data_IF_776763849597
#
_entry.id   IF_776763849597
#
_cell.length_a   1.000
_cell.length_b   1.000
_cell.length_c   1.000
_cell.angle_alpha   90.00
_cell.angle_beta   90.00
_cell.angle_gamma   90.00
#
_symmetry.space_group_name_H-M   'P 1'
#
loop_
_entity.id
_entity.type
_entity.pdbx_description
1 polymer ?
#
# COMPACT_ATOMS: atom_id res chain seq x y z
N UNK A 1 -42.41 19.82 0.74
CA UNK A 1 -42.85 19.61 -0.68
C UNK A 1 -41.80 19.85 -1.94
N UNK A 2 -41.34 18.62 -2.30
CA UNK A 2 -39.89 19.08 -3.86
C UNK A 2 -41.27 19.25 -4.86
N UNK A 3 -41.17 20.22 -5.67
CA UNK A 3 -42.54 20.60 -6.14
C UNK A 3 -42.32 20.25 -8.02
N UNK A 4 -40.63 20.42 -8.53
CA UNK A 4 -40.17 19.87 -9.53
C UNK A 4 -40.04 18.65 -9.70
N UNK A 5 -40.40 18.05 -11.08
CA UNK A 5 -40.17 16.82 -11.51
C UNK A 5 -38.83 16.79 -12.67
N UNK A 6 -37.71 17.01 -12.01
CA UNK A 6 -36.57 16.59 -12.76
C UNK A 6 -36.28 15.35 -13.64
N UNK A 7 -35.87 15.36 -14.65
CA UNK A 7 -35.36 14.19 -15.36
C UNK A 7 -33.93 14.61 -15.93
N UNK A 8 -32.94 14.17 -15.54
CA UNK A 8 -31.61 14.73 -15.87
C UNK A 8 -31.14 13.47 -16.94
N UNK A 9 -31.11 14.30 -18.31
CA UNK A 9 -31.20 14.05 -19.76
C UNK A 9 -29.59 13.44 -20.37
N UNK A 10 -28.68 12.10 -19.48
CA UNK A 10 -27.34 12.52 -20.20
C UNK A 10 -27.29 11.72 -21.59
N UNK A 11 -27.82 12.36 -22.59
CA UNK A 11 -28.04 11.69 -24.20
C UNK A 11 -26.79 12.33 -24.63
N UNK A 12 -25.76 11.93 -24.50
CA UNK A 12 -24.76 12.17 -25.83
C UNK A 12 -23.27 12.39 -25.48
N UNK A 13 -22.61 13.19 -24.17
CA UNK A 13 -21.14 13.10 -23.85
C UNK A 13 -21.21 12.36 -22.47
N UNK A 14 -20.02 11.35 -22.16
CA UNK A 14 -19.51 10.97 -20.81
C UNK A 14 -19.40 12.07 -19.87
N UNK A 15 -18.79 13.17 -20.34
CA UNK A 15 -18.51 14.36 -19.57
C UNK A 15 -19.48 15.25 -18.91
N UNK A 16 -20.87 15.16 -19.14
CA UNK A 16 -22.15 15.25 -18.32
C UNK A 16 -22.46 14.48 -17.40
N UNK A 17 -21.53 13.45 -16.88
CA UNK A 17 -21.47 12.91 -15.77
C UNK A 17 -20.66 13.48 -14.65
N UNK A 18 -20.55 13.67 -13.27
CA UNK A 18 -20.10 14.35 -12.23
C UNK A 18 -19.21 13.19 -11.59
N UNK A 19 -17.83 13.41 -13.10
CA UNK A 19 -16.84 12.58 -12.48
C UNK A 19 -16.30 13.22 -11.26
N UNK A 20 -16.17 12.14 -9.95
CA UNK A 20 -15.28 12.52 -9.00
C UNK A 20 -14.03 12.39 -9.11
N UNK A 21 -12.63 13.13 -8.20
CA UNK A 21 -11.17 12.76 -8.63
C UNK A 21 -11.10 11.60 -7.57
N UNK A 22 -10.46 10.12 -8.63
CA UNK A 22 -9.96 9.52 -7.74
C UNK A 22 -9.18 9.28 -6.56
N UNK A 23 -8.09 10.65 -6.28
CA UNK A 23 -7.64 10.65 -4.95
C UNK A 23 -8.11 10.59 -3.81
N UNK A 24 -9.72 11.03 -4.12
CA UNK A 24 -10.19 10.60 -2.70
C UNK A 24 -10.56 9.28 -2.38
N UNK A 25 -11.14 8.43 -3.41
CA UNK A 25 -11.27 6.76 -3.51
C UNK A 25 -10.00 6.08 -2.89
N UNK A 26 -8.23 6.70 -3.21
CA UNK A 26 -7.65 5.99 -2.85
C UNK A 26 -7.37 6.48 -0.92
N UNK A 27 -7.66 7.84 -1.01
CA UNK A 27 -7.47 8.55 0.57
C UNK A 27 -8.11 7.56 1.48
N UNK A 28 -9.37 7.22 1.27
CA UNK A 28 -10.64 6.35 1.78
C UNK A 28 -9.81 5.62 2.23
N UNK A 29 -9.33 4.80 1.42
CA UNK A 29 -8.22 3.28 1.88
C UNK A 29 -7.19 3.37 2.67
N UNK A 30 -6.47 4.68 2.74
CA UNK A 30 -5.41 4.83 3.63
C UNK A 30 -6.00 4.82 5.27
N UNK A 31 -7.40 5.50 5.02
CA UNK A 31 -8.00 5.75 6.06
C UNK A 31 -8.61 4.83 6.98
N UNK A 32 -9.31 3.79 6.03
CA UNK A 32 -9.83 2.57 6.80
C UNK A 32 -8.79 1.35 7.46
N UNK A 33 -7.77 1.37 6.54
CA UNK A 33 -6.57 1.04 7.10
C UNK A 33 -6.01 1.36 8.27
N UNK A 34 -6.15 2.75 8.59
CA UNK A 34 -5.87 3.21 9.60
C UNK A 34 -6.56 3.08 11.14
N UNK A 35 -7.85 3.12 10.55
CA UNK A 35 -9.08 2.86 11.59
C UNK A 35 -8.91 1.24 11.89
N UNK A 36 -8.55 0.86 10.89
CA UNK A 36 -8.61 -0.79 11.68
C UNK A 36 -7.25 -1.23 12.49
N UNK A 37 -6.01 -0.40 11.99
CA UNK A 37 -5.01 -1.59 12.38
C UNK A 37 -4.04 -0.31 13.18
N UNK A 38 -4.32 0.92 12.61
CA UNK A 38 -3.70 1.96 13.08
C UNK A 38 -1.92 2.36 12.24
N UNK A 39 -1.96 1.48 10.94
CA UNK A 39 -1.29 1.27 9.94
C UNK A 39 -1.91 1.64 8.60
N UNK A 40 -0.97 2.07 7.75
CA UNK A 40 -1.55 2.27 5.97
C UNK A 40 -0.91 1.40 5.17
N UNK A 41 -0.37 -0.12 5.25
CA UNK A 41 -0.01 -0.46 4.36
C UNK A 41 -1.37 -1.51 3.74
N UNK A 42 -3.06 -1.54 4.30
CA UNK A 42 -3.67 -2.35 3.48
C UNK A 42 -4.55 -1.78 2.68
N UNK A 43 -4.15 -1.37 1.17
CA UNK A 43 -4.47 -0.66 0.31
C UNK A 43 -4.36 -0.42 -0.86
N UNK A 44 -4.23 -2.22 -0.76
CA UNK A 44 -4.29 -2.90 -2.49
C UNK A 44 -4.48 -4.02 -2.59
N UNK A 45 -4.89 -5.04 -3.08
CA UNK A 45 -5.79 -5.76 -3.25
C UNK A 45 -7.18 -5.88 -3.28
N UNK A 46 -7.76 -6.53 -3.67
CA UNK A 46 -9.72 -6.81 -3.45
C UNK A 46 -9.98 -7.20 -2.27
N UNK A 47 -9.18 -7.80 -1.51
CA UNK A 47 -9.47 -8.54 -0.24
C UNK A 47 -8.94 -7.73 1.21
N UNK A 48 -7.64 -7.13 0.45
CA UNK A 48 -6.76 -6.74 1.54
C UNK A 48 -6.76 -5.26 1.91
N UNK A 49 -7.82 -4.46 1.07
CA UNK A 49 -8.23 -3.14 1.63
C UNK A 49 -7.95 -1.89 0.63
N UNK A 50 -7.74 -3.12 -0.47
CA UNK A 50 -7.47 -1.86 -1.74
C UNK A 50 -9.05 -1.61 -2.45
N UNK A 51 -10.11 -2.57 -2.28
CA UNK A 51 -11.45 -2.34 -3.05
C UNK A 51 -11.97 -1.15 -2.83
N UNK A 52 -12.85 -0.49 -3.65
CA UNK A 52 -13.71 0.69 -3.44
C UNK A 52 -15.20 0.24 -3.66
N UNK A 53 -15.93 0.03 -2.58
CA UNK A 53 -17.30 -0.61 -2.54
C UNK A 53 -18.85 0.63 -3.18
N UNK A 54 -19.93 0.10 -3.30
CA UNK A 54 -21.06 1.47 -3.33
C UNK A 54 -21.00 2.49 -4.26
N UNK A 55 -20.60 1.71 -5.35
CA UNK A 55 -19.95 2.50 -6.52
C UNK A 55 -21.24 3.01 -6.98
N UNK A 56 -21.47 4.48 -7.93
CA UNK A 56 -22.80 4.48 -8.13
C UNK A 56 -22.99 4.08 -9.86
N UNK A 57 -24.28 3.60 -10.09
CA UNK A 57 -24.38 2.74 -11.08
C UNK A 57 -26.06 3.62 -11.33
N UNK A 58 -25.78 3.36 -12.73
CA UNK A 58 -26.67 3.75 -13.64
C UNK A 58 -27.06 3.13 -14.97
N UNK A 59 -28.08 2.71 -15.07
CA UNK A 59 -28.46 2.03 -16.04
C UNK A 59 -29.82 2.72 -17.21
N UNK A 60 -29.19 2.48 -18.11
CA UNK A 60 -29.87 3.39 -19.17
C UNK A 60 -30.01 2.64 -20.65
N UNK A 61 -31.04 2.69 -21.23
CA UNK A 61 -31.70 1.85 -22.96
C UNK A 61 -30.56 2.68 -23.61
N UNK A 62 -29.63 1.23 -24.68
CA UNK A 62 -28.97 1.83 -25.62
C UNK A 62 -28.86 0.84 -26.73
N UNK A 63 -29.26 1.57 -27.88
CA UNK A 63 -29.75 0.05 -28.68
C UNK A 63 -30.80 -1.11 -28.96
N UNK A 64 -31.84 -0.62 -27.85
CA UNK A 64 -32.87 -1.57 -27.60
C UNK A 64 -32.36 -2.92 -26.69
N UNK A 65 -31.07 -2.37 -25.59
CA UNK A 65 -30.29 -3.40 -24.67
C UNK A 65 -30.35 -2.38 -23.77
N UNK A 66 -30.56 -2.84 -22.28
CA UNK A 66 -30.61 -2.34 -21.21
C UNK A 66 -29.15 -2.30 -20.55
N UNK A 67 -28.16 -1.57 -20.57
CA UNK A 67 -26.48 -1.28 -20.51
C UNK A 67 -26.44 -0.30 -18.99
N UNK A 68 -25.47 -0.90 -18.55
CA UNK A 68 -24.97 -0.01 -16.69
C UNK A 68 -23.66 0.82 -17.24
N UNK A 69 -24.20 1.53 -17.05
CA UNK A 69 -22.81 2.76 -17.18
C UNK A 69 -21.69 2.42 -16.28
N UNK A 70 -20.75 2.22 -16.73
CA UNK A 70 -19.47 1.55 -15.81
C UNK A 70 -19.22 3.06 -14.93
N UNK A 71 -18.62 2.64 -13.75
CA UNK A 71 -18.49 4.12 -12.73
C UNK A 71 -16.79 4.47 -13.16
N UNK A 72 -16.07 3.80 -13.50
CA UNK A 72 -15.25 4.42 -14.44
C UNK A 72 -15.18 4.53 -15.76
N UNK A 73 -14.59 5.41 -15.99
CA UNK A 73 -14.19 6.13 -17.38
C UNK A 73 -14.02 4.51 -18.56
N UNK A 74 -13.31 3.66 -17.86
CA UNK A 74 -12.99 2.42 -18.78
C UNK A 74 -12.85 1.55 -18.06
N UNK A 75 -13.04 -0.07 -18.48
CA UNK A 75 -12.77 -1.30 -18.02
C UNK A 75 -11.20 -1.36 -18.42
N UNK A 76 -10.33 -0.88 -16.97
CA UNK A 76 -9.18 -1.40 -17.73
C UNK A 76 -8.52 -3.23 -16.97
N UNK A 77 -8.32 -3.77 -18.38
CA UNK A 77 -8.09 -5.12 -18.47
C UNK A 77 -6.51 -5.13 -17.28
N UNK A 78 -6.35 -6.28 -16.96
CA UNK A 78 -5.39 -6.57 -15.73
C UNK A 78 -3.98 -6.39 -16.18
N UNK A 79 -3.15 -6.53 -18.03
CA UNK A 79 -2.73 -5.84 -18.61
C UNK A 79 -2.07 -4.68 -18.65
N UNK A 80 -3.04 -3.90 -18.82
CA UNK A 80 -2.99 -2.44 -18.65
C UNK A 80 -2.81 -2.01 -17.61
N UNK A 81 -3.54 -2.70 -16.31
CA UNK A 81 -3.42 -2.32 -14.48
C UNK A 81 -1.42 -2.18 -14.26
N UNK A 82 -0.88 -3.63 -15.27
CA UNK A 82 0.25 -3.64 -15.21
C UNK A 82 1.17 -2.85 -16.12
N UNK A 83 0.67 -2.48 -16.86
CA UNK A 83 1.67 -1.28 -17.92
C UNK A 83 1.40 -0.25 -16.86
N UNK A 84 0.09 0.02 -16.33
CA UNK A 84 0.32 1.79 -15.62
C UNK A 84 0.85 1.55 -14.44
N UNK A 85 0.76 0.40 -14.18
CA UNK A 85 1.46 0.37 -12.51
C UNK A 85 3.49 0.12 -12.24
N UNK A 86 3.76 -0.13 -13.80
CA UNK A 86 5.35 -0.20 -14.27
C UNK A 86 5.56 1.01 -14.78
N UNK A 87 4.86 2.07 -15.00
CA UNK A 87 4.85 3.46 -15.10
C UNK A 87 4.69 4.66 -13.93
N UNK A 88 4.33 3.82 -12.88
CA UNK A 88 4.10 4.81 -11.60
C UNK A 88 2.71 5.42 -11.26
N UNK A 89 1.59 4.64 -12.18
CA UNK A 89 0.41 4.88 -11.84
C UNK A 89 -0.07 4.17 -11.00
N UNK A 90 -1.13 4.57 -10.29
CA UNK A 90 -1.84 3.63 -9.39
C UNK A 90 -3.50 3.84 -9.83
N UNK A 91 -3.72 2.78 -10.92
CA UNK A 91 -5.08 2.82 -11.52
C UNK A 91 -6.30 2.12 -10.50
N UNK A 92 -7.35 2.82 -10.97
CA UNK A 92 -8.23 1.58 -10.19
C UNK A 92 -9.07 1.40 -11.44
N UNK A 93 -9.07 -0.23 -10.59
CA UNK A 93 -9.67 -1.17 -11.92
C UNK A 93 -11.13 -1.27 -11.90
N UNK A 94 -12.51 -1.43 -12.77
CA UNK A 94 -13.91 -2.05 -12.33
C UNK A 94 -14.04 -3.48 -11.99
N UNK A 95 -14.29 -4.33 -10.74
CA UNK A 95 -15.02 -4.93 -11.59
C UNK A 95 -16.05 -5.33 -11.88
N UNK A 96 -15.58 -5.77 -13.37
CA UNK A 96 -17.29 -6.17 -14.30
C UNK A 96 -18.30 -6.98 -13.66
N UNK A 97 -19.21 -6.13 -13.76
CA UNK A 97 -21.16 -6.49 -13.76
C UNK A 97 -21.26 -6.59 -11.87
N UNK A 98 -20.08 -5.57 -11.16
CA UNK A 98 -20.82 -4.84 -9.78
C UNK A 98 -20.82 -3.82 -9.64
N UNK A 99 -20.70 -3.25 -8.53
CA UNK A 99 -20.50 -2.08 -7.94
C UNK A 99 -19.02 -1.58 -7.42
N UNK A 100 -18.28 -2.35 -7.19
CA UNK A 100 -16.98 -2.79 -6.59
C UNK A 100 -15.92 -2.58 -7.89
N UNK A 101 -14.74 -1.59 -7.18
CA UNK A 101 -13.45 -1.45 -8.22
C UNK A 101 -12.79 -1.78 -7.23
N UNK A 102 -11.49 -2.26 -7.38
CA UNK A 102 -9.89 -2.23 -6.85
C UNK A 102 -9.13 -1.46 -7.46
N UNK A 103 -8.12 -1.02 -6.50
CA UNK A 103 -6.58 -0.98 -6.09
C UNK A 103 -5.46 -2.03 -6.36
N UNK A 104 -5.18 -2.76 -6.96
CA UNK A 104 -4.35 -3.63 -6.86
C UNK A 104 -2.79 -3.27 -6.54
N UNK A 105 -2.52 -2.18 -7.24
CA UNK A 105 -1.08 -1.82 -6.70
C UNK A 105 -1.09 -0.28 -6.39
N UNK A 106 0.01 0.17 -5.62
CA UNK A 106 0.51 1.67 -4.86
C UNK A 106 1.57 1.86 -5.38
N UNK A 107 2.04 1.56 -6.28
CA UNK A 107 3.88 2.17 -6.87
C UNK A 107 3.52 3.67 -6.92
N UNK A 108 5.01 4.10 -6.23
CA UNK A 108 5.07 5.88 -6.50
C UNK A 108 5.55 6.30 -8.04
N UNK A 109 5.69 7.00 -8.29
CA UNK A 109 6.04 8.10 -9.44
C UNK A 109 7.67 7.50 -9.82
N UNK A 110 8.03 6.99 -8.65
CA UNK A 110 10.23 6.60 -8.68
C UNK A 110 9.94 5.68 -9.29
N UNK A 111 11.06 5.94 -10.37
CA UNK A 111 11.26 4.55 -11.41
C UNK A 111 12.25 3.63 -10.26
N UNK A 112 12.16 2.30 -10.04
CA UNK A 112 13.55 1.38 -9.95
C UNK A 112 14.49 1.36 -10.79
N UNK A 113 15.56 1.63 -9.83
CA UNK A 113 16.98 1.40 -10.62
C UNK A 113 17.00 0.10 -10.63
N UNK A 114 18.13 0.03 -11.95
CA UNK A 114 19.02 -1.30 -12.51
C UNK A 114 19.95 -1.71 -11.51
N UNK A 115 20.17 -2.35 -10.98
CA UNK A 115 21.65 -2.75 -10.54
C UNK A 115 22.24 -3.87 -11.36
N UNK A 116 23.83 -3.88 -11.02
CA UNK A 116 24.64 -5.46 -11.76
C UNK A 116 23.56 -6.78 -10.95
N UNK A 117 23.65 -7.54 -12.08
CA UNK A 117 23.39 -9.38 -11.83
C UNK A 117 24.54 -10.03 -10.69
N UNK A 118 24.67 -9.40 -9.45
CA UNK A 118 25.34 -9.82 -8.97
C UNK A 118 24.43 -10.48 -7.75
N UNK A 119 24.95 -10.89 -6.20
CA UNK A 119 24.35 -11.41 -5.11
C UNK A 119 23.75 -10.05 -4.42
N UNK A 120 25.38 -8.84 -4.51
CA UNK A 120 24.62 -7.46 -3.86
C UNK A 120 23.91 -6.72 -4.59
N UNK A 121 23.78 -6.96 -6.00
CA UNK A 121 23.07 -6.10 -7.18
C UNK A 121 21.75 -6.26 -6.55
N UNK A 122 21.35 -7.56 -6.53
CA UNK A 122 19.83 -8.21 -6.25
C UNK A 122 19.20 -7.57 -4.74
N UNK A 123 20.05 -8.12 -3.95
CA UNK A 123 19.68 -7.45 -2.92
C UNK A 123 19.36 -5.87 -2.78
N UNK A 124 20.53 -5.41 -3.59
CA UNK A 124 20.14 -3.64 -3.48
C UNK A 124 19.07 -2.96 -4.75
N UNK A 125 18.87 -4.10 -5.13
CA UNK A 125 17.75 -4.05 -6.26
C UNK A 125 16.35 -4.08 -6.09
N UNK A 126 16.43 -5.09 -4.66
CA UNK A 126 15.24 -5.62 -3.99
C UNK A 126 14.59 -4.29 -2.67
N UNK A 127 15.94 -3.99 -1.93
CA UNK A 127 15.96 -2.70 -0.78
C UNK A 127 15.59 -1.50 -1.84
N UNK A 128 15.61 -1.04 -2.96
CA UNK A 128 15.06 0.30 -3.82
C UNK A 128 13.96 0.06 -4.08
N UNK A 129 13.34 -1.07 -4.76
CA UNK A 129 12.07 -1.76 -5.12
C UNK A 129 11.04 -1.49 -3.44
N UNK A 130 11.30 -1.61 -2.76
CA UNK A 130 10.52 -1.59 -1.54
C UNK A 130 10.41 0.03 -1.20
N UNK A 131 11.43 0.87 -1.53
CA UNK A 131 11.09 2.27 -1.27
C UNK A 131 10.37 2.62 -2.40
N UNK A 132 10.39 2.20 -3.69
CA UNK A 132 9.40 3.07 -4.95
C UNK A 132 7.81 2.48 -4.21
N UNK A 133 7.52 1.63 -3.54
CA UNK A 133 6.08 1.05 -3.33
C UNK A 133 5.28 1.81 -2.13
N UNK A 134 4.38 2.45 -2.17
CA UNK A 134 3.62 3.24 -1.11
C UNK A 134 3.23 2.52 0.22
N UNK A 135 3.21 1.24 0.06
CA UNK A 135 2.54 0.80 1.21
C UNK A 135 3.72 0.41 2.39
N UNK A 136 4.79 0.14 1.98
CA UNK A 136 6.12 0.38 2.78
C UNK A 136 6.14 1.66 3.22
N UNK A 137 6.39 2.72 2.28
CA UNK A 137 6.52 4.13 2.74
C UNK A 137 5.50 4.42 3.43
N UNK A 138 4.59 4.34 3.97
CA UNK A 138 3.19 4.57 4.81
C UNK A 138 3.63 4.25 6.28
N UNK A 139 3.95 2.66 6.13
CA UNK A 139 4.83 1.85 7.55
C UNK A 139 6.12 3.43 7.83
N UNK A 140 7.06 3.77 7.47
CA UNK A 140 8.62 4.49 6.95
C UNK A 140 7.71 5.30 7.66
N UNK A 141 6.85 6.15 6.80
CA UNK A 141 6.69 7.56 7.42
C UNK A 141 5.82 7.56 8.81
N UNK A 142 4.95 6.43 9.37
CA UNK A 142 4.79 6.29 10.61
C UNK A 142 5.15 6.65 11.85
N UNK A 143 6.78 5.54 11.31
CA UNK A 143 7.50 5.47 12.13
C UNK A 143 8.57 6.73 12.67
N UNK A 144 8.31 7.62 11.53
CA UNK A 144 9.23 8.37 11.40
C UNK A 144 8.46 9.95 12.19
N UNK A 145 7.39 9.85 12.26
CA UNK A 145 6.23 10.53 12.96
C UNK A 145 6.32 10.30 14.61
N UNK A 146 6.43 9.01 14.94
CA UNK A 146 6.18 8.42 16.25
C UNK A 146 7.99 9.03 16.85
N UNK A 147 9.54 8.66 16.21
CA UNK A 147 10.18 8.65 16.61
C UNK A 147 10.88 10.52 16.95
N UNK A 148 9.76 11.22 15.81
CA UNK A 148 10.32 12.45 16.77
C UNK A 148 9.55 12.82 17.28
N UNK A 149 8.57 12.51 17.58
CA UNK A 149 7.67 12.89 19.00
C UNK A 149 8.17 12.06 20.18
N UNK A 150 8.53 11.09 20.52
CA UNK A 150 9.07 10.20 21.33
C UNK A 150 10.37 10.42 21.79
N UNK A 151 11.45 11.12 20.88
CA UNK A 151 12.48 12.21 20.91
C UNK A 151 12.50 13.32 21.22
N UNK A 152 11.89 14.30 20.96
CA UNK A 152 11.21 15.38 21.35
C UNK A 152 11.08 15.65 22.82
N UNK A 153 10.16 14.77 23.40
CA UNK A 153 9.74 14.29 24.54
C UNK A 153 11.09 14.08 25.80
N UNK A 154 12.22 13.29 24.89
CA UNK A 154 13.20 12.99 25.95
C UNK A 154 14.62 14.11 26.19
N UNK A 155 14.45 14.90 25.47
CA UNK A 155 15.00 16.34 25.18
C UNK A 155 15.90 16.80 26.44
N UNK A 156 17.09 16.72 27.07
CA UNK A 156 17.13 17.01 28.40
C UNK A 156 17.01 15.97 29.24
N UNK A 157 16.79 14.97 29.01
CA UNK A 157 16.59 13.60 30.03
C UNK A 157 18.27 13.41 30.30
N UNK A 158 18.84 12.64 31.14
CA UNK A 158 20.38 12.46 31.30
C UNK A 158 20.06 10.69 30.75
N UNK A 159 20.87 10.56 29.73
CA UNK A 159 20.53 9.60 28.41
C UNK A 159 21.87 9.32 27.95
N UNK A 160 22.32 8.18 28.20
CA UNK A 160 23.43 7.59 27.49
C UNK A 160 23.03 7.15 26.18
N UNK A 161 24.39 6.67 24.86
CA UNK A 161 24.01 6.33 23.91
C UNK A 161 23.54 4.83 24.16
N UNK A 162 23.86 4.03 25.17
CA UNK A 162 23.35 2.70 25.37
C UNK A 162 21.70 2.47 25.76
N UNK A 163 21.10 3.93 26.47
CA UNK A 163 20.29 3.92 27.19
C UNK A 163 19.42 4.25 25.82
N UNK A 164 19.48 4.88 25.00
CA UNK A 164 18.63 5.86 23.71
C UNK A 164 18.45 4.57 22.84
N UNK A 165 19.23 3.79 22.78
CA UNK A 165 19.49 2.42 21.71
C UNK A 165 18.50 1.41 22.33
N UNK A 166 18.86 1.08 23.50
CA UNK A 166 17.93 -0.13 24.60
C UNK A 166 16.72 0.17 24.95
N UNK A 167 16.05 1.61 24.76
CA UNK A 167 14.94 2.32 24.69
C UNK A 167 14.34 2.24 23.23
N UNK A 168 15.22 2.78 22.12
CA UNK A 168 14.59 2.55 20.94
C UNK A 168 13.79 0.91 20.43
N UNK A 169 14.98 0.17 20.60
CA UNK A 169 14.67 -0.82 20.36
C UNK A 169 13.54 -1.90 20.90
N UNK A 170 13.69 -1.44 22.21
CA UNK A 170 12.50 -1.86 23.15
C UNK A 170 10.53 -1.50 22.59
N UNK A 171 11.03 0.02 22.31
CA UNK A 171 9.54 0.23 21.79
C UNK A 171 9.49 -0.22 20.45
N UNK A 172 10.40 -0.22 19.45
CA UNK A 172 10.65 -0.71 17.95
C UNK A 172 10.04 -2.31 18.24
N UNK A 173 10.12 -2.85 19.13
CA UNK A 173 9.63 -4.40 19.25
C UNK A 173 8.05 -4.71 19.35
N UNK A 174 7.32 -3.77 19.78
CA UNK A 174 6.14 -3.61 19.77
C UNK A 174 5.12 -3.86 18.49
N UNK A 175 6.24 -3.72 17.69
CA UNK A 175 5.91 -3.63 16.01
C UNK A 175 6.28 -4.58 15.31
N UNK A 176 6.92 -5.42 15.67
CA UNK A 176 7.94 -6.48 15.08
C UNK A 176 7.36 -8.01 15.23
N UNK A 177 6.70 -8.71 14.44
CA UNK A 177 6.52 -9.97 14.30
C UNK A 177 6.99 -11.14 13.68
N UNK A 178 7.58 -11.56 14.48
CA UNK A 178 8.58 -13.00 13.41
C UNK A 178 8.19 -14.21 13.86
N UNK A 179 6.75 -14.41 13.33
CA UNK A 179 6.52 -15.74 13.72
C UNK A 179 5.57 -16.64 12.29
N UNK A 180 6.56 -17.67 11.37
CA UNK A 180 5.65 -18.12 10.82
C UNK A 180 3.92 -18.61 10.71
N UNK A 181 3.38 -17.92 9.80
CA UNK A 181 2.15 -18.02 10.03
C UNK A 181 0.96 -17.53 10.81
N UNK A 182 1.87 -16.19 10.66
CA UNK A 182 0.83 -15.12 11.60
C UNK A 182 -0.37 -14.33 10.69
N UNK A 183 -1.74 -14.17 11.27
CA UNK A 183 -2.17 -14.25 11.17
C UNK A 183 -2.79 -12.85 9.43
N UNK A 184 -3.28 -12.66 9.14
CA UNK A 184 -3.54 -11.20 8.49
C UNK A 184 -3.91 -9.71 9.25
N UNK A 185 -4.36 -10.03 10.64
CA UNK A 185 -4.84 -9.62 11.03
C UNK A 185 -3.44 -8.76 12.40
N UNK A 186 -2.78 -10.01 12.63
CA UNK A 186 -1.53 -9.52 13.09
C UNK A 186 -0.49 -8.82 12.53
N UNK A 187 -0.23 -9.45 11.13
CA UNK A 187 0.81 -8.57 10.15
C UNK A 187 0.43 -7.36 9.93
N UNK A 188 -1.27 -7.16 9.98
CA UNK A 188 -1.40 -5.70 9.87
C UNK A 188 -1.55 -4.63 11.15
N UNK A 189 -1.59 -5.22 12.10
CA UNK A 189 -1.26 -3.88 13.78
C UNK A 189 0.20 -4.23 13.39
N UNK A 190 1.01 -5.31 13.22
CA UNK A 190 2.69 -5.52 13.42
C UNK A 190 3.06 -5.49 12.22
N UNK A 191 3.47 -4.89 11.33
CA UNK A 191 3.56 -4.44 10.04
C UNK A 191 5.24 -4.71 9.85
N UNK A 192 6.49 -4.79 10.66
CA UNK A 192 7.16 -5.28 10.49
C UNK A 192 8.17 -7.14 11.01
N UNK A 193 8.90 -7.29 9.96
CA UNK A 193 9.22 -8.81 10.09
C UNK A 193 10.18 -8.78 11.22
N UNK A 194 11.39 -8.10 10.86
CA UNK A 194 12.40 -7.49 11.46
C UNK A 194 12.57 -5.93 11.68
N UNK A 195 13.60 -5.12 12.76
CA UNK A 195 13.74 -4.26 12.72
C UNK A 195 15.20 -3.72 13.68
N UNK A 196 15.56 -3.04 13.47
CA UNK A 196 17.20 -2.57 14.29
C UNK A 196 17.20 -1.01 14.46
N UNK A 197 17.30 -0.73 15.83
CA UNK A 197 18.41 0.80 15.90
C UNK A 197 19.27 0.27 16.35
N UNK A 198 20.66 1.38 15.43
CA UNK A 198 21.60 1.50 16.20
C UNK A 198 21.61 2.46 16.40
N UNK A 199 22.43 3.15 17.86
CA UNK A 199 22.94 4.78 18.16
C UNK A 199 24.33 4.69 17.96
N UNK A 200 25.27 5.66 17.40
CA UNK A 200 26.23 5.75 17.03
C UNK A 200 26.31 7.73 18.05
N UNK A 201 27.84 8.06 18.62
CA UNK A 201 28.21 9.13 18.94
C UNK A 201 28.33 9.87 17.92
N UNK A 202 27.75 11.41 18.40
CA UNK A 202 29.10 12.02 16.90
C UNK A 202 29.89 12.56 17.41
N UNK A 203 30.94 12.37 16.93
CA UNK A 203 32.14 12.95 17.25
C UNK A 203 32.40 14.63 16.95
N UNK A 204 32.88 14.84 18.23
CA UNK A 204 33.25 16.19 18.19
C UNK A 204 31.73 17.16 19.28
N UNK A 205 30.42 16.38 19.65
CA UNK A 205 29.24 17.33 19.71
C UNK A 205 28.55 16.00 20.98
N UNK A 206 29.58 16.52 22.13
CA UNK A 206 28.64 15.21 23.54
C UNK A 206 27.43 15.62 23.41
N UNK A 207 26.47 14.77 23.68
CA UNK A 207 24.94 14.39 23.94
C UNK A 207 23.92 14.33 22.21
N UNK A 208 24.86 14.73 21.27
CA UNK A 208 24.46 14.60 19.77
C UNK A 208 24.61 13.30 19.34
N UNK A 209 23.57 12.54 18.56
CA UNK A 209 24.21 10.80 18.53
C UNK A 209 23.46 10.75 17.33
N UNK A 210 23.85 9.86 16.14
CA UNK A 210 23.32 9.57 14.82
C UNK A 210 22.36 8.25 15.37
N UNK A 211 21.23 8.23 14.72
CA UNK A 211 20.43 6.96 14.76
C UNK A 211 20.10 6.39 13.46
N UNK A 212 20.64 5.44 13.35
CA UNK A 212 19.99 4.65 12.18
C UNK A 212 19.22 3.27 12.44
N UNK A 213 18.25 3.69 11.65
CA UNK A 213 17.06 2.23 11.68
C UNK A 213 17.11 1.84 10.37
N UNK A 214 16.86 0.27 10.43
CA UNK A 214 17.10 -0.74 9.32
C UNK A 214 15.54 -1.70 9.85
N UNK A 215 14.74 -1.71 8.76
CA UNK A 215 13.68 -2.33 8.62
C UNK A 215 13.60 -3.55 7.49
N UNK A 216 12.70 -4.52 8.04
CA UNK A 216 12.12 -5.52 7.17
C UNK A 216 10.48 -5.79 7.37
N UNK A 217 9.90 -5.18 6.36
CA UNK A 217 8.55 -5.32 6.32
C UNK A 217 7.95 -6.89 5.93
N UNK A 218 6.38 -7.14 6.65
CA UNK A 218 6.25 -8.33 6.00
C UNK A 218 5.96 -7.94 4.57
N UNK A 219 6.48 -8.81 3.45
CA UNK A 219 6.15 -9.07 2.20
C UNK A 219 4.73 -9.35 1.15
N UNK A 220 4.18 -8.44 0.63
CA UNK A 220 2.60 -8.45 0.10
C UNK A 220 2.79 -9.45 -0.84
N UNK A 221 1.80 -10.06 -1.38
CA UNK A 221 1.36 -10.84 -2.62
C UNK A 221 1.15 -10.22 -3.82
N UNK A 222 1.69 -9.82 -4.78
CA UNK A 222 1.80 -9.12 -5.69
C UNK A 222 1.83 -9.89 -7.18
N UNK A 223 2.40 -11.24 -7.13
CA UNK A 223 2.51 -11.78 -8.73
C UNK A 223 2.84 -13.06 -8.24
N UNK A 224 2.42 -14.22 -9.10
CA UNK A 224 3.43 -15.51 -9.03
C UNK A 224 3.42 -16.01 -10.98
N UNK A 225 4.84 -16.33 -11.45
CA UNK A 225 4.42 -17.33 -12.12
C UNK A 225 3.58 -18.76 -12.25
N UNK A 226 2.56 -19.05 -12.71
CA UNK A 226 2.35 -20.98 -12.55
C UNK A 226 2.78 -21.62 -14.08
N UNK A 227 3.65 -22.50 -13.31
CA UNK A 227 3.95 -23.34 -14.78
C UNK A 227 3.09 -24.88 -14.20
N UNK A 228 2.25 -24.94 -15.43
CA UNK A 228 1.27 -26.15 -15.60
C UNK A 228 1.92 -26.94 -16.12
N UNK A 229 1.99 -28.36 -15.54
CA UNK A 229 2.91 -29.80 -16.32
C UNK A 229 2.07 -30.62 -16.31
N UNK A 230 1.38 -31.56 -17.31
CA UNK A 230 1.23 -33.27 -17.11
C UNK A 230 2.12 -33.81 -16.72
N UNK A 231 2.12 -34.88 -15.78
CA UNK A 231 3.12 -35.79 -15.35
C UNK A 231 2.05 -37.33 -15.20
N UNK A 232 2.31 -38.12 -16.01
CA UNK A 232 1.94 -39.94 -15.82
C UNK A 232 2.10 -40.27 -14.38
N UNK A 233 2.51 -40.14 -13.85
CA UNK A 233 3.11 -40.36 -12.19
C UNK A 233 3.60 -39.29 -11.36
N UNK A 234 2.34 -38.45 -10.58
CA UNK A 234 3.10 -37.86 -9.64
C UNK A 234 3.98 -38.54 -8.35
N UNK A 235 4.96 -38.18 -8.31
CA UNK A 235 5.70 -39.07 -7.09
C UNK A 235 4.72 -38.61 -5.83
N UNK A 236 4.39 -39.12 -4.90
CA UNK A 236 4.11 -39.10 -3.70
C UNK A 236 5.01 -39.04 -3.13
N UNK A 237 4.79 -37.72 -2.60
CA UNK A 237 5.64 -36.80 -1.56
C UNK A 237 5.32 -37.12 0.21
#
# INVERSE_FOLDING_TARGET
MKAFNYEENVKGSHNDYLWGNTAYAFATRLTDSFAKYRWCPNIIGPQSGGAVEDLPLHQFESQGQLKTKIPTEVLVADRREYELAEEGFIGLTMRKDSDNAAFFSANSVQKPKNYPNTPEGNESKTNYMLGTQLPYMFIVNRLAHYIKVLQREQLGSAKERVDLEAGLNKWLSQYIHDADGATAEVRARKPLRKAEITVEDVEGEPGWYRVNMKMRPHFKYMGAAFTLSLVGKLDKK
#
